data_IF_472872508418
#
_entry.id   IF_472872508418
#
_cell.length_a   1.000
_cell.length_b   1.000
_cell.length_c   1.000
_cell.angle_alpha   90.00
_cell.angle_beta   90.00
_cell.angle_gamma   90.00
#
_symmetry.space_group_name_H-M   'P 1'
#
loop_
_entity.id
_entity.type
_entity.pdbx_description
1 polymer ?
#
# COMPACT_ATOMS: atom_id res chain seq x y z
N UNK A 1 13.56 -6.04 -33.01
CA UNK A 1 13.96 -5.99 -31.62
C UNK A 1 12.67 -5.09 -31.30
N UNK A 2 11.64 -6.01 -30.05
CA UNK A 2 10.92 -5.43 -29.80
C UNK A 2 11.77 -4.41 -28.56
N UNK A 3 10.52 -3.46 -28.36
CA UNK A 3 11.04 -2.52 -26.82
C UNK A 3 11.44 -3.00 -25.89
N UNK A 4 12.35 -2.43 -25.03
CA UNK A 4 12.42 -3.00 -23.93
C UNK A 4 10.89 -2.66 -22.63
N UNK A 5 10.44 -3.64 -22.24
CA UNK A 5 9.01 -3.54 -21.24
C UNK A 5 8.82 -1.71 -20.55
N UNK A 6 8.06 -1.05 -21.13
CA UNK A 6 8.19 -0.03 -19.77
C UNK A 6 8.66 -0.60 -18.43
N UNK A 7 8.85 0.64 -17.74
CA UNK A 7 9.57 0.76 -16.74
C UNK A 7 8.28 0.29 -15.72
N UNK A 8 8.25 -0.96 -14.71
CA UNK A 8 6.64 -1.24 -13.85
C UNK A 8 5.91 -0.19 -13.34
N UNK A 9 4.82 0.65 -13.73
CA UNK A 9 4.34 1.26 -13.64
C UNK A 9 3.74 0.94 -12.14
N UNK A 10 4.12 0.58 -11.39
CA UNK A 10 3.91 -0.64 -10.23
C UNK A 10 4.11 0.62 -8.93
N UNK A 11 3.83 0.72 -7.54
CA UNK A 11 3.66 1.20 -6.61
C UNK A 11 4.83 0.47 -5.73
N UNK A 12 5.48 1.10 -5.05
CA UNK A 12 6.39 0.21 -3.98
C UNK A 12 5.85 0.75 -2.45
N UNK A 13 5.11 -0.19 -1.82
CA UNK A 13 3.88 -0.29 -0.62
C UNK A 13 4.88 -0.17 0.60
N UNK A 14 6.00 -0.92 0.16
CA UNK A 14 6.78 -1.11 1.81
C UNK A 14 7.95 0.14 1.89
N UNK A 15 8.04 0.80 0.82
CA UNK A 15 8.90 1.81 1.18
C UNK A 15 8.27 3.14 0.87
N UNK A 16 7.12 3.90 -0.01
CA UNK A 16 6.30 4.45 0.04
C UNK A 16 6.06 5.39 0.99
N UNK A 17 5.86 7.07 1.33
CA UNK A 17 5.94 7.49 2.44
C UNK A 17 5.11 7.41 3.27
N UNK A 18 3.42 7.23 1.93
CA UNK A 18 2.57 7.54 2.08
C UNK A 18 1.86 5.86 2.60
N UNK A 19 1.70 5.23 2.28
CA UNK A 19 1.93 3.31 2.95
C UNK A 19 2.47 3.50 3.87
N UNK A 20 3.80 3.71 4.45
CA UNK A 20 4.41 3.89 5.52
C UNK A 20 3.94 4.91 6.74
N UNK A 21 2.61 5.68 6.17
CA UNK A 21 2.31 6.94 7.27
C UNK A 21 2.20 6.23 8.76
N UNK A 22 2.81 6.48 9.52
CA UNK A 22 2.67 6.34 10.22
C UNK A 22 2.61 7.98 10.99
N UNK A 23 2.04 8.50 10.70
CA UNK A 23 1.62 10.00 10.76
C UNK A 23 1.47 10.37 12.15
N UNK A 24 2.65 10.97 12.62
CA UNK A 24 2.40 11.79 13.74
C UNK A 24 1.90 12.69 13.39
N UNK A 25 0.72 13.43 13.40
CA UNK A 25 0.12 14.28 13.07
C UNK A 25 0.80 15.80 14.09
N UNK A 26 2.06 16.37 13.18
CA UNK A 26 2.65 17.55 13.71
C UNK A 26 1.63 18.74 13.94
N UNK A 27 0.98 18.95 15.16
CA UNK A 27 -0.13 20.27 15.42
C UNK A 27 1.06 21.44 14.35
N UNK A 28 -0.22 22.18 13.52
CA UNK A 28 0.59 23.08 13.42
C UNK A 28 1.01 23.82 14.64
N UNK A 29 2.19 24.24 15.01
CA UNK A 29 2.66 25.11 15.72
C UNK A 29 3.02 26.16 14.78
N UNK A 30 1.47 27.17 14.88
CA UNK A 30 1.27 28.52 14.92
C UNK A 30 1.70 29.07 16.21
N UNK A 31 2.50 29.28 16.65
CA UNK A 31 3.34 29.98 18.21
C UNK A 31 2.34 30.86 18.68
N UNK A 32 0.84 30.40 19.56
CA UNK A 32 1.02 31.74 20.38
C UNK A 32 1.40 30.88 21.63
N UNK A 33 2.35 31.54 22.46
CA UNK A 33 2.92 31.04 23.73
C UNK A 33 1.33 31.58 24.82
N UNK A 34 1.06 30.22 25.42
CA UNK A 34 0.63 30.42 26.89
C UNK A 34 1.10 29.68 27.47
N UNK A 35 1.63 30.02 28.63
CA UNK A 35 2.02 28.75 29.89
C UNK A 35 0.96 28.04 30.49
N UNK A 36 1.81 26.69 30.78
CA UNK A 36 0.78 25.79 31.37
C UNK A 36 1.83 23.76 31.13
N UNK A 37 2.75 23.73 31.94
CA UNK A 37 3.57 23.16 32.31
C UNK A 37 2.50 21.34 32.29
N UNK A 38 2.23 20.65 30.80
CA UNK A 38 2.04 19.58 30.92
C UNK A 38 2.40 18.94 29.80
N UNK A 39 3.52 18.17 29.27
CA UNK A 39 3.53 17.73 28.12
C UNK A 39 3.23 16.50 27.15
N UNK A 40 2.10 17.09 26.46
CA UNK A 40 0.53 16.45 26.36
C UNK A 40 1.77 16.03 24.71
N UNK A 41 3.16 15.49 24.55
CA UNK A 41 3.33 14.78 23.72
C UNK A 41 3.23 13.34 23.76
N UNK A 42 3.18 13.37 25.65
CA UNK A 42 3.01 12.07 25.44
C UNK A 42 1.86 11.20 25.37
N UNK A 43 0.70 11.75 24.58
CA UNK A 43 -0.68 10.97 24.37
C UNK A 43 -0.91 11.73 22.26
N UNK A 44 0.16 11.59 22.16
CA UNK A 44 0.04 11.72 20.40
C UNK A 44 0.36 11.11 19.94
N UNK A 45 0.43 9.04 20.48
CA UNK A 45 1.25 8.25 19.92
C UNK A 45 0.08 7.51 19.92
N UNK A 46 -1.17 7.33 18.98
CA UNK A 46 -2.21 7.00 18.26
C UNK A 46 -1.68 6.05 17.51
N UNK A 47 -1.46 5.37 17.67
CA UNK A 47 -0.79 3.97 16.78
C UNK A 47 -1.76 4.17 15.91
N UNK A 48 -1.40 4.47 14.74
CA UNK A 48 -2.12 3.99 13.65
C UNK A 48 -1.72 2.47 12.90
N UNK A 49 -2.51 1.80 12.79
CA UNK A 49 -2.01 0.55 12.45
C UNK A 49 -2.30 1.04 10.44
N UNK A 50 -1.19 0.63 10.23
CA UNK A 50 -1.63 1.24 8.55
C UNK A 50 -2.41 -0.04 8.21
N UNK A 51 -2.07 -1.23 8.56
CA UNK A 51 -2.49 -2.95 7.88
C UNK A 51 -3.74 -3.11 8.60
N UNK A 52 -4.93 -3.86 8.35
CA UNK A 52 -6.04 -4.11 8.35
C UNK A 52 -5.87 -5.43 8.33
N UNK A 53 -5.66 -6.61 9.19
CA UNK A 53 -5.51 -8.10 9.03
C UNK A 53 -7.26 -8.42 9.09
N UNK A 54 -8.10 -9.71 8.04
CA UNK A 54 -8.92 -9.57 8.01
C UNK A 54 -8.69 -11.31 7.11
N UNK A 55 -9.77 -11.75 6.74
CA UNK A 55 -10.14 -12.76 5.65
C UNK A 55 -10.72 -12.29 4.48
N UNK A 56 -10.50 -12.91 3.02
CA UNK A 56 -11.43 -12.44 2.12
C UNK A 56 -11.76 -12.11 1.95
N UNK A 57 -13.39 -12.24 2.82
CA UNK A 57 -14.65 -11.22 2.80
C UNK A 57 -14.37 -10.03 3.48
N UNK A 58 -13.65 -10.01 4.21
CA UNK A 58 -13.33 -8.41 5.09
C UNK A 58 -12.63 -7.45 4.29
N UNK A 59 -11.93 -8.34 3.31
CA UNK A 59 -10.96 -7.24 2.53
C UNK A 59 -11.71 -7.12 1.21
N UNK A 60 -13.18 -7.60 0.53
CA UNK A 60 -13.63 -7.20 -0.29
C UNK A 60 -14.99 -6.38 0.30
N UNK A 61 -15.09 -6.17 1.25
CA UNK A 61 -15.81 -5.31 1.82
C UNK A 61 -15.24 -4.11 2.01
N UNK A 62 -13.62 -3.95 2.70
CA UNK A 62 -12.93 -2.61 2.49
C UNK A 62 -12.75 -2.58 0.91
N UNK A 63 -12.69 -3.18 0.22
CA UNK A 63 -12.73 -2.40 -1.17
C UNK A 63 -14.23 -2.06 -1.62
N UNK A 64 -15.19 -2.64 -1.25
CA UNK A 64 -16.67 -2.20 -1.62
C UNK A 64 -16.97 -0.87 -1.23
N UNK A 65 -16.58 -0.66 0.33
CA UNK A 65 -16.50 0.69 0.85
C UNK A 65 -15.67 1.95 0.25
N UNK A 66 -15.01 1.87 -0.28
CA UNK A 66 -14.38 2.73 -1.53
C UNK A 66 -14.89 3.05 -2.68
N UNK A 67 -15.83 1.97 -3.02
CA UNK A 67 -16.46 2.03 -4.69
C UNK A 67 -17.61 3.07 -4.30
N UNK A 68 -17.71 3.68 -5.80
CA UNK A 68 -18.91 4.31 -5.83
C UNK A 68 -19.69 4.19 -7.12
N UNK A 69 -21.04 3.97 -7.16
CA UNK A 69 -21.75 3.41 -8.28
C UNK A 69 -21.37 4.61 -9.35
N UNK A 70 -21.10 3.77 -10.79
CA UNK A 70 -21.06 4.56 -11.77
C UNK A 70 -19.34 5.34 -11.83
N UNK A 71 -18.49 5.38 -10.49
CA UNK A 71 -17.42 5.55 -10.40
C UNK A 71 -16.23 4.77 -11.23
N UNK A 72 -15.06 5.96 -11.75
CA UNK A 72 -13.98 5.12 -12.30
C UNK A 72 -13.33 5.05 -11.21
N UNK A 73 -12.58 3.74 -11.52
CA UNK A 73 -11.68 2.91 -10.77
C UNK A 73 -10.31 2.41 -11.74
N UNK A 74 -9.42 2.97 -11.35
CA UNK A 74 -7.72 2.16 -11.46
C UNK A 74 -7.51 1.29 -11.02
N UNK A 75 -7.06 0.19 -12.30
CA UNK A 75 -6.32 -0.89 -11.10
C UNK A 75 -4.93 -1.41 -12.21
N UNK A 76 -4.36 -1.92 -10.92
CA UNK A 76 -2.85 -2.00 -11.71
C UNK A 76 -2.25 -3.20 -10.89
N UNK A 77 -1.66 -3.83 -12.05
CA UNK A 77 -0.58 -5.44 -11.26
C UNK A 77 0.48 -5.54 -12.78
N UNK A 78 0.23 -6.75 -12.89
CA UNK A 78 1.01 -7.35 -13.41
C UNK A 78 0.17 -7.89 -14.59
N UNK A 79 0.74 -7.53 -15.81
CA UNK A 79 -0.40 -7.87 -17.28
C UNK A 79 -0.45 -9.75 -17.22
N UNK A 80 -1.36 -10.25 -17.49
CA UNK A 80 -1.33 -11.65 -17.63
C UNK A 80 -0.96 -12.14 -19.46
N UNK A 81 0.09 -13.13 -19.27
CA UNK A 81 1.21 -13.77 -20.18
C UNK A 81 -0.06 -13.87 -21.41
N UNK A 82 -1.09 -14.03 -21.10
CA UNK A 82 -2.20 -14.61 -22.67
C UNK A 82 -2.96 -13.41 -22.52
N UNK A 83 -3.89 -12.80 -23.36
CA UNK A 83 -5.25 -11.81 -23.27
C UNK A 83 -4.76 -10.52 -23.19
N UNK A 84 -5.66 -9.90 -22.71
CA UNK A 84 -6.08 -8.57 -21.87
C UNK A 84 -6.32 -8.55 -20.62
N UNK A 85 -5.94 -7.98 -19.74
CA UNK A 85 -5.74 -7.40 -18.54
C UNK A 85 -4.89 -7.72 -17.12
N UNK A 86 -4.99 -7.57 -16.31
CA UNK A 86 -3.72 -7.50 -15.15
C UNK A 86 -4.16 -8.68 -13.90
N UNK A 87 -2.90 -9.22 -13.29
CA UNK A 87 -3.13 -9.52 -12.33
C UNK A 87 -2.21 -9.85 -10.95
N UNK A 88 -2.09 -9.98 -9.67
CA UNK A 88 -0.96 -9.76 -8.89
C UNK A 88 -1.09 -8.08 -8.69
N UNK A 89 -2.48 -8.09 -8.43
CA UNK A 89 -3.15 -6.34 -8.04
C UNK A 89 -2.88 -6.37 -6.60
N UNK A 90 -1.85 -6.47 -5.77
CA UNK A 90 -1.42 -7.07 -4.39
C UNK A 90 0.04 -6.75 -4.26
N UNK A 91 0.05 -6.75 -3.16
CA UNK A 91 1.89 -6.61 -2.70
C UNK A 91 2.56 -7.82 -3.60
N UNK A 92 3.83 -7.60 -4.16
CA UNK A 92 4.28 -8.41 -4.66
C UNK A 92 5.41 -8.54 -4.54
N UNK A 93 5.76 -8.59 -3.06
CA UNK A 93 7.37 -8.26 -2.15
C UNK A 93 6.79 -9.20 -1.02
N UNK A 94 8.28 -9.38 -0.58
CA UNK A 94 8.13 -10.13 0.78
C UNK A 94 7.07 -11.76 1.05
N UNK A 95 7.34 -12.39 -0.38
CA UNK A 95 6.77 -13.33 -0.52
C UNK A 95 8.02 -14.12 0.15
N UNK A 96 7.55 -15.49 1.09
CA UNK A 96 8.68 -16.45 1.53
C UNK A 96 9.76 -16.95 0.66
N UNK A 97 10.82 -17.10 0.73
CA UNK A 97 12.16 -17.65 -0.45
C UNK A 97 11.97 -19.12 -0.65
N UNK A 98 11.27 -19.72 0.40
CA UNK A 98 11.11 -21.03 0.16
C UNK A 98 9.62 -21.38 -0.55
N UNK A 99 8.50 -20.42 -0.79
CA UNK A 99 7.37 -20.24 -1.59
C UNK A 99 7.66 -20.38 -3.06
N UNK A 100 6.92 -21.04 -3.89
CA UNK A 100 6.17 -20.91 -5.25
C UNK A 100 6.35 -19.57 -5.45
N UNK A 101 6.36 -18.24 -4.92
CA UNK A 101 5.64 -17.14 -5.48
C UNK A 101 7.17 -16.20 -5.05
N UNK A 102 8.12 -16.72 -4.62
CA UNK A 102 9.26 -16.17 -4.54
C UNK A 102 10.01 -15.42 -5.44
N UNK A 103 9.87 -15.99 -6.91
CA UNK A 103 10.58 -15.33 -8.18
C UNK A 103 9.40 -14.17 -8.16
N UNK A 104 8.48 -13.69 -8.06
CA UNK A 104 7.50 -13.01 -8.14
C UNK A 104 7.63 -11.69 -7.41
N UNK A 105 8.80 -11.78 -6.05
CA UNK A 105 9.43 -10.89 -5.66
C UNK A 105 10.07 -9.84 -6.28
N UNK A 106 9.84 -8.46 -5.95
CA UNK A 106 10.33 -7.18 -6.65
C UNK A 106 9.96 -5.72 -6.27
N UNK A 107 11.23 -5.14 -6.21
CA UNK A 107 10.75 -3.49 -5.97
C UNK A 107 9.82 -2.80 -6.66
N UNK A 108 8.76 -1.72 -6.16
CA UNK A 108 8.64 -1.55 -7.98
C UNK A 108 7.68 -2.29 -8.33
N UNK A 109 6.62 -3.24 -8.10
CA UNK A 109 6.11 -4.86 -8.74
C UNK A 109 4.62 -4.39 -8.10
N UNK A 110 4.30 -3.48 -6.98
CA UNK A 110 3.32 -4.04 -6.33
C UNK A 110 2.00 -3.50 -6.93
N UNK A 111 1.07 -4.26 -6.81
CA UNK A 111 -0.51 -3.69 -7.84
C UNK A 111 -1.38 -3.30 -6.65
N UNK A 112 -2.25 -2.31 -7.08
CA UNK A 112 -3.57 -2.28 -6.04
C UNK A 112 -4.64 -1.56 -7.24
N UNK A 113 -5.57 -1.45 -6.62
CA UNK A 113 -6.50 -0.57 -6.73
C UNK A 113 -7.02 0.81 -6.51
N UNK A 114 -7.51 1.99 -7.10
CA UNK A 114 -7.81 2.99 -6.33
C UNK A 114 -9.31 3.76 -7.27
N UNK A 115 -10.01 4.42 -6.55
CA UNK A 115 -10.74 5.05 -6.51
C UNK A 115 -10.79 6.53 -6.71
N UNK A 116 -11.24 7.22 -7.89
CA UNK A 116 -11.31 8.69 -7.86
C UNK A 116 -12.70 9.61 -7.37
N UNK A 117 -11.80 10.22 -6.51
CA UNK A 117 -13.25 11.10 -5.74
C UNK A 117 -13.66 12.63 -6.66
N UNK A 118 -15.20 12.73 -6.35
CA UNK A 118 -15.56 14.71 -6.90
C UNK A 118 -14.79 15.56 -6.89
N UNK A 119 -14.10 15.70 -5.81
CA UNK A 119 -12.58 16.66 -5.58
C UNK A 119 -11.17 16.37 -6.24
N UNK A 120 -11.08 14.97 -6.98
CA UNK A 120 -10.42 14.95 -7.38
C UNK A 120 -8.99 14.04 -6.70
N UNK A 121 -9.50 13.71 -5.75
CA UNK A 121 -8.08 12.84 -5.06
C UNK A 121 -8.70 11.84 -5.16
N UNK A 122 -7.95 10.42 -4.52
CA UNK A 122 -7.95 9.37 -5.06
C UNK A 122 -7.73 8.62 -3.60
N UNK A 123 -8.76 7.44 -3.39
CA UNK A 123 -8.46 5.98 -2.41
C UNK A 123 -8.32 5.23 -3.19
N UNK A 124 -6.84 4.83 -2.26
CA UNK A 124 -6.11 3.21 -2.70
C UNK A 124 -6.57 2.11 -1.97
N UNK A 125 -7.21 0.94 -2.62
CA UNK A 125 -6.56 -0.24 -1.99
C UNK A 125 -5.47 -0.89 -1.86
N UNK A 126 -4.98 -1.17 -1.07
CA UNK A 126 -3.71 -2.23 -1.05
C UNK A 126 -3.59 -3.30 -0.04
N UNK A 127 -3.93 -4.43 -1.17
CA UNK A 127 -3.84 -5.76 -0.59
C UNK A 127 -2.88 -6.06 -0.33
N UNK A 128 -2.60 -6.89 0.74
CA UNK A 128 -1.65 -8.04 0.90
C UNK A 128 -1.84 -9.43 1.59
N UNK A 129 -0.68 -10.40 1.05
CA UNK A 129 -1.36 -11.99 1.84
C UNK A 129 -0.67 -11.75 3.34
N UNK A 130 -1.45 -12.21 4.56
CA UNK A 130 -0.15 -12.39 5.90
C UNK A 130 0.76 -13.17 5.74
N UNK A 131 1.20 -14.18 4.91
CA UNK A 131 2.78 -14.57 5.04
C UNK A 131 3.46 -13.82 4.20
N UNK A 132 3.00 -12.48 3.54
CA UNK A 132 4.08 -11.37 2.89
C UNK A 132 4.92 -10.55 3.90
N UNK A 133 5.88 -10.40 3.87
CA UNK A 133 6.52 -9.59 5.15
C UNK A 133 6.35 -8.24 4.70
N UNK A 134 6.23 -7.81 5.84
CA UNK A 134 6.09 -5.79 5.89
C UNK A 134 7.65 -5.17 5.89
N UNK A 135 8.95 -5.84 5.41
CA UNK A 135 9.80 -5.13 5.26
C UNK A 135 10.84 -6.18 4.30
N UNK A 136 11.17 -5.34 3.29
CA UNK A 136 12.38 -5.97 2.43
C UNK A 136 13.59 -5.38 1.41
N UNK A 137 14.17 -6.28 1.36
CA UNK A 137 15.42 -5.80 0.66
C UNK A 137 15.39 -5.07 -0.64
N UNK A 138 16.68 -4.39 -0.70
CA UNK A 138 16.67 -3.64 -2.51
C UNK A 138 15.89 -4.77 -3.55
N UNK A 139 16.15 -6.26 -3.22
CA UNK A 139 15.06 -6.93 -4.11
C UNK A 139 13.83 -7.18 -4.04
N UNK A 140 12.94 -6.80 -3.26
CA UNK A 140 12.09 -7.31 -2.78
C UNK A 140 11.85 -8.62 -1.82
N UNK A 141 13.28 -8.81 -1.70
CA UNK A 141 13.05 -10.48 -1.29
C UNK A 141 12.69 -9.91 0.88
N UNK A 142 11.91 -10.53 1.33
CA UNK A 142 11.68 -10.40 3.14
C UNK A 142 12.83 -10.36 3.45
N UNK A 143 13.12 -9.21 4.12
CA UNK A 143 14.27 -9.55 5.27
C UNK A 143 14.21 -10.35 6.57
N UNK A 144 15.54 -10.94 6.86
CA UNK A 144 15.22 -11.82 8.28
C UNK A 144 14.96 -11.51 8.92
N UNK A 145 13.71 -12.07 9.92
CA UNK A 145 12.86 -11.81 10.76
C UNK A 145 13.87 -11.86 12.16
#
# INVERSE_FOLDING_TARGET
MRSPPPPPAALDHIRHPIARTWRFIRPALTQRRVLGWTPWWRWVSVIYRPWRTGDNLQASEALEQILTIGGTILVWGEPFDTGLGVHNVHQNQGDPLDSRWAASNGIWQDGAAAVRRDDGSFVAFLPRFSSQASATDDQGHPLAG
#
